data_IF_157731054399
#
_entry.id   IF_157731054399
#
_cell.length_a   1.000
_cell.length_b   1.000
_cell.length_c   1.000
_cell.angle_alpha   90.00
_cell.angle_beta   90.00
_cell.angle_gamma   90.00
#
_symmetry.space_group_name_H-M   'P 1'
#
loop_
_entity.id
_entity.type
_entity.pdbx_description
1 polymer ?
#
# COMPACT_ATOMS: atom_id res chain seq x y z
N UNK A 1 -0.07 20.09 -7.89
CA UNK A 1 -0.03 18.81 -7.04
C UNK A 1 1.50 18.63 -6.79
N UNK A 2 2.12 19.18 -5.57
CA UNK A 2 2.95 18.90 -5.38
C UNK A 2 3.50 17.24 -5.55
N UNK A 3 4.35 17.37 -6.17
CA UNK A 3 5.47 15.59 -6.11
C UNK A 3 5.42 15.30 -4.57
N UNK A 4 5.03 13.73 -4.89
CA UNK A 4 5.43 13.09 -3.59
C UNK A 4 6.03 11.87 -3.66
N UNK A 5 7.03 12.03 -3.03
CA UNK A 5 8.01 10.83 -3.41
C UNK A 5 7.49 9.46 -2.35
N UNK A 6 7.25 8.23 -2.95
CA UNK A 6 6.93 7.61 -2.12
C UNK A 6 7.56 5.90 -2.47
N UNK A 7 7.91 5.20 -1.26
CA UNK A 7 8.25 3.77 -1.66
C UNK A 7 7.01 3.23 -2.66
N UNK A 8 7.95 2.09 -2.97
CA UNK A 8 7.07 1.53 -4.39
C UNK A 8 6.12 0.29 -3.90
N UNK A 9 6.48 0.00 -2.30
CA UNK A 9 5.07 -0.88 -1.35
C UNK A 9 4.11 0.14 -1.14
N UNK A 10 3.93 1.46 -0.81
CA UNK A 10 3.39 2.30 -0.56
C UNK A 10 2.00 2.87 -2.16
N UNK A 11 3.16 2.65 -2.89
CA UNK A 11 2.65 3.11 -4.34
C UNK A 11 1.62 2.21 -5.03
N UNK A 12 1.92 0.67 -4.68
CA UNK A 12 0.85 -0.46 -5.15
C UNK A 12 -0.13 -0.31 -4.01
N UNK A 13 0.23 -0.21 -2.74
CA UNK A 13 -0.78 -0.17 -2.00
C UNK A 13 -1.96 0.92 -1.78
N UNK A 14 -1.50 2.33 -2.26
CA UNK A 14 -2.08 3.37 -3.04
C UNK A 14 -3.02 3.10 -4.10
N UNK A 15 -2.24 2.62 -5.02
CA UNK A 15 -3.31 2.56 -6.02
C UNK A 15 -4.32 1.64 -6.15
N UNK A 16 -4.11 0.35 -5.57
CA UNK A 16 -4.88 -0.74 -4.96
C UNK A 16 -6.72 0.27 -4.43
N UNK A 17 -6.13 0.83 -3.04
CA UNK A 17 -7.25 1.97 -2.39
C UNK A 17 -7.62 2.87 -3.55
N UNK A 18 -7.32 3.10 -4.30
CA UNK A 18 -7.97 3.93 -5.30
C UNK A 18 -8.63 3.68 -6.50
N UNK A 19 -8.42 2.06 -6.52
CA UNK A 19 -9.04 1.69 -7.60
C UNK A 19 -10.28 0.57 -6.75
N UNK A 20 -10.23 1.00 -5.53
CA UNK A 20 -11.88 0.46 -5.20
C UNK A 20 -11.56 -1.05 -4.08
N UNK A 21 -10.20 -1.62 -3.83
CA UNK A 21 -9.70 -2.65 -3.22
C UNK A 21 -10.13 -2.59 -1.70
N UNK A 22 -11.06 -3.31 -1.09
CA UNK A 22 -11.88 -3.69 -0.17
C UNK A 22 -10.85 -4.51 1.11
N UNK A 23 -9.91 -4.73 0.69
CA UNK A 23 -9.43 -6.12 1.59
C UNK A 23 -8.31 -6.50 1.05
N UNK A 24 -7.25 -7.10 1.81
CA UNK A 24 -5.86 -7.44 1.64
C UNK A 24 -5.41 -8.22 2.69
N UNK A 25 -5.34 -9.83 1.42
CA UNK A 25 -5.03 -11.09 2.75
C UNK A 25 -3.84 -11.32 2.48
N UNK A 26 -2.93 -10.45 3.27
CA UNK A 26 -1.49 -10.52 3.88
C UNK A 26 -0.84 -11.83 4.20
N UNK A 27 0.65 -12.50 3.77
CA UNK A 27 1.19 -13.18 4.49
C UNK A 27 2.37 -12.31 5.11
N UNK A 28 2.80 -12.19 6.09
CA UNK A 28 3.75 -10.87 5.88
C UNK A 28 4.88 -11.59 5.77
N UNK A 29 6.15 -10.70 4.82
CA UNK A 29 7.18 -11.44 4.85
C UNK A 29 8.15 -9.98 4.11
N UNK A 30 9.49 -9.62 4.56
CA UNK A 30 10.01 -8.41 3.70
C UNK A 30 10.26 -8.76 2.53
N UNK A 31 10.32 -7.31 1.09
CA UNK A 31 9.35 -6.42 1.68
C UNK A 31 8.43 -6.19 1.59
N UNK A 32 6.97 -6.90 1.39
CA UNK A 32 5.73 -6.87 1.60
C UNK A 32 4.94 -6.68 2.33
N UNK A 33 5.51 -6.62 4.00
CA UNK A 33 4.86 -6.64 5.34
C UNK A 33 4.32 -5.04 5.12
N UNK A 34 5.28 -3.50 4.40
CA UNK A 34 5.18 -2.56 4.05
C UNK A 34 3.72 -2.14 3.47
N UNK A 35 3.28 -2.91 2.48
CA UNK A 35 2.05 -2.96 1.71
C UNK A 35 0.60 -3.10 2.52
N UNK A 36 0.96 -4.55 3.85
CA UNK A 36 -0.21 -4.17 4.37
C UNK A 36 -0.11 -3.09 5.85
N UNK A 37 1.05 -2.36 6.44
CA UNK A 37 1.25 -1.48 6.58
C UNK A 37 0.61 -0.10 6.63
N UNK A 38 0.25 0.34 5.06
CA UNK A 38 0.35 1.40 4.57
C UNK A 38 -1.58 1.35 4.46
N UNK A 39 -1.83 0.37 3.82
CA UNK A 39 -3.38 -0.33 3.97
C UNK A 39 -3.82 0.17 5.00
N UNK A 40 -3.56 -0.49 6.12
CA UNK A 40 -4.25 -0.65 7.45
C UNK A 40 -3.95 0.98 8.04
N UNK A 41 -3.42 2.13 7.89
CA UNK A 41 -2.96 2.95 7.70
C UNK A 41 -4.11 4.02 7.32
N UNK A 42 -4.81 3.72 6.38
CA UNK A 42 -5.31 4.45 5.07
C UNK A 42 -7.04 4.25 4.91
#
# INVERSE_FOLDING_TARGET
MARILMKGNEAIAEAALRAGAQGYFCYPITPQTEVAEYMAKR
#
